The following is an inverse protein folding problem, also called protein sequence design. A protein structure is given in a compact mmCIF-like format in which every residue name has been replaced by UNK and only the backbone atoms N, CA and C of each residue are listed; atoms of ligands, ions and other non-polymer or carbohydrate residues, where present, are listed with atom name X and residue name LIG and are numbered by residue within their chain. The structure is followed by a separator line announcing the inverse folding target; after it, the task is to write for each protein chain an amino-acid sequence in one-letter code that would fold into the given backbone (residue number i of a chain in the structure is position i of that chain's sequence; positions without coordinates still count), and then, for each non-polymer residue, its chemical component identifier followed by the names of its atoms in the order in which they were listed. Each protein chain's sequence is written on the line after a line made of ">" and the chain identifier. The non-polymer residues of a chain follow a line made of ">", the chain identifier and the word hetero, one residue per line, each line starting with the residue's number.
data_IF_430143504143
#
_entry.id   IF_430143504143
#
_cell.length_a   1.000
_cell.length_b   1.000
_cell.length_c   1.000
_cell.angle_alpha   90.00
_cell.angle_beta   90.00
_cell.angle_gamma   90.00
#
_symmetry.space_group_name_H-M   'P 1'
#
loop_
_entity.id
_entity.type
_entity.pdbx_description
1 polymer ?
#
# COMPACT_ATOMS: atom_id res chain seq x y z
N UNK A 1 25.40 9.21 -10.28
CA UNK A 1 24.32 8.12 -10.26
C UNK A 1 23.75 7.82 -9.03
N UNK A 2 22.90 8.72 -8.64
CA UNK A 2 22.07 8.84 -7.41
C UNK A 2 21.13 7.90 -7.25
N UNK A 3 21.06 6.84 -6.22
CA UNK A 3 20.47 6.16 -6.00
C UNK A 3 18.91 7.01 -5.36
N UNK A 4 17.99 6.71 -6.15
CA UNK A 4 16.60 7.64 -5.65
C UNK A 4 16.54 7.14 -4.31
N UNK A 5 15.93 8.14 -3.11
CA UNK A 5 16.00 8.25 -2.01
C UNK A 5 14.69 7.61 -1.81
N UNK A 6 15.06 6.20 -1.05
CA UNK A 6 14.26 5.37 -0.49
C UNK A 6 13.09 5.65 0.03
N UNK A 7 11.77 5.86 -1.07
CA UNK A 7 10.41 5.48 -0.27
C UNK A 7 10.33 4.68 1.09
N UNK A 8 11.28 4.46 1.69
CA UNK A 8 10.38 3.51 2.71
C UNK A 8 10.22 4.27 4.18
N UNK A 9 9.18 4.12 4.38
CA UNK A 9 8.10 4.69 5.42
C UNK A 9 8.18 3.56 6.92
N UNK A 10 9.01 3.62 7.91
CA UNK A 10 8.63 3.05 9.04
C UNK A 10 7.12 3.79 9.63
N UNK A 11 6.16 2.64 9.92
CA UNK A 11 5.42 2.54 10.99
C UNK A 11 5.37 1.75 12.44
N UNK A 12 5.12 3.00 13.71
CA UNK A 12 5.22 2.00 14.15
C UNK A 12 4.15 1.88 14.89
N UNK A 13 4.13 0.68 16.38
CA UNK A 13 2.52 0.66 16.97
C UNK A 13 3.27 -0.16 18.31
N UNK A 14 2.59 0.47 19.39
CA UNK A 14 2.34 -0.37 20.54
C UNK A 14 1.73 -1.20 20.80
N UNK A 15 2.08 -2.44 21.40
CA UNK A 15 0.82 -3.56 21.45
C UNK A 15 0.26 -3.28 22.72
N UNK A 16 -1.17 -3.11 22.77
CA UNK A 16 -1.95 -3.13 23.71
C UNK A 16 -2.44 -4.51 24.87
N UNK A 17 -3.00 -4.28 25.65
CA UNK A 17 -3.33 -6.08 26.39
C UNK A 17 -4.36 -7.00 25.63
N UNK A 18 -4.96 -5.85 24.67
CA UNK A 18 -6.41 -7.03 24.13
C UNK A 18 -4.99 -7.73 22.78
N UNK A 19 -4.10 -7.40 22.64
CA UNK A 19 -3.35 -7.89 21.59
C UNK A 19 -1.87 -8.81 22.18
N UNK A 20 -2.14 -8.30 23.23
CA UNK A 20 -0.79 -9.30 23.95
C UNK A 20 -1.08 -11.01 24.16
N UNK A 21 -0.05 -11.42 23.85
CA UNK A 21 0.13 -13.09 23.55
C UNK A 21 -0.24 -13.16 21.86
N UNK A 22 -0.51 -12.63 21.30
CA UNK A 22 -0.41 -12.22 19.66
C UNK A 22 0.12 -12.92 18.94
N UNK A 23 0.30 -13.80 17.97
CA UNK A 23 2.00 -13.99 17.13
C UNK A 23 2.50 -12.98 16.22
N UNK A 24 3.50 -12.14 16.59
CA UNK A 24 4.19 -11.35 15.35
C UNK A 24 3.09 -11.21 14.24
N UNK A 25 3.35 -12.04 13.15
CA UNK A 25 2.71 -12.37 11.92
C UNK A 25 1.02 -11.76 11.80
N UNK A 26 0.29 -12.72 12.85
CA UNK A 26 -1.23 -12.20 13.54
C UNK A 26 -1.28 -10.96 13.38
N UNK A 27 -0.79 -10.46 14.74
CA UNK A 27 -0.27 -8.82 14.88
C UNK A 27 -0.51 -8.41 13.77
N UNK A 28 0.76 -8.22 12.86
CA UNK A 28 1.17 -7.32 11.33
C UNK A 28 -0.30 -7.55 10.83
N UNK A 29 -0.64 -8.47 10.05
CA UNK A 29 -1.43 -8.74 9.65
C UNK A 29 -3.12 -8.01 9.83
N UNK A 30 -3.35 -7.86 11.09
CA UNK A 30 -4.81 -7.10 11.65
C UNK A 30 -4.52 -5.72 11.73
N UNK A 31 -3.64 -5.03 12.47
CA UNK A 31 -3.24 -3.79 13.23
C UNK A 31 -2.93 -3.02 11.96
N UNK A 32 -1.45 -3.71 11.32
CA UNK A 32 -0.91 -2.43 9.76
C UNK A 32 -1.33 -2.88 8.66
N UNK A 33 -2.82 -3.11 8.76
CA UNK A 33 -3.76 -3.55 7.08
C UNK A 33 -3.89 -2.19 6.57
N UNK A 34 -4.05 -1.00 7.07
CA UNK A 34 -3.80 0.03 6.89
C UNK A 34 -2.73 0.31 5.71
N UNK A 35 -2.04 -0.28 5.93
CA UNK A 35 -0.39 0.26 4.90
C UNK A 35 0.05 -1.14 4.16
N UNK A 36 -0.33 -2.32 4.92
CA UNK A 36 0.28 -3.65 4.32
C UNK A 36 -1.74 -4.34 4.43
N UNK A 37 -1.78 -3.65 3.12
CA UNK A 37 -3.30 -3.74 2.76
C UNK A 37 -4.09 -5.71 2.59
N UNK A 38 -3.06 -6.34 2.14
CA UNK A 38 -2.93 -7.79 1.85
C UNK A 38 -2.49 -8.73 2.53
N UNK A 39 -2.41 -9.70 3.41
CA UNK A 39 -2.09 -10.98 3.90
C UNK A 39 -0.77 -10.93 3.21
N UNK A 40 -0.13 -11.03 1.78
CA UNK A 40 0.66 -11.21 1.12
C UNK A 40 1.59 -10.14 1.56
N UNK A 41 1.71 -8.77 1.75
CA UNK A 41 2.46 -7.95 2.05
C UNK A 41 3.03 -8.49 3.43
N UNK A 42 2.06 -8.59 4.11
CA UNK A 42 3.15 -8.29 5.51
C UNK A 42 3.48 -9.69 5.29
N UNK A 43 3.34 -11.04 4.79
CA UNK A 43 4.27 -11.88 5.20
C UNK A 43 5.70 -11.61 4.30
N UNK A 44 5.22 -10.79 3.10
CA UNK A 44 6.67 -10.52 2.64
C UNK A 44 7.40 -9.73 3.15
N UNK A 45 6.82 -8.64 4.26
CA UNK A 45 7.32 -7.43 4.98
C UNK A 45 8.28 -8.40 6.11
N UNK A 46 8.20 -9.42 6.16
CA UNK A 46 8.61 -10.51 7.75
C UNK A 46 9.65 -10.80 7.11
N UNK A 47 10.00 -12.02 5.74
CA UNK A 47 10.51 -12.45 5.06
C UNK A 47 11.79 -11.59 4.70
N UNK A 48 11.18 -10.08 4.65
CA UNK A 48 12.64 -9.40 3.91
C UNK A 48 13.22 -8.91 4.83
N UNK A 49 12.59 -9.00 6.50
CA UNK A 49 13.65 -8.49 7.68
C UNK A 49 12.44 -6.99 7.42
N UNK A 50 11.57 -6.65 7.11
CA UNK A 50 11.61 -4.90 7.17
C UNK A 50 10.49 -5.12 8.80
N UNK A 51 10.62 -5.44 9.68
CA UNK A 51 9.71 -5.70 11.33
C UNK A 51 11.06 -5.64 11.94
N UNK A 52 10.32 -4.71 13.11
CA UNK A 52 11.67 -4.75 14.03
C UNK A 52 10.51 -5.08 15.30
N UNK A 53 10.73 -5.55 16.60
CA UNK A 53 10.12 -5.48 17.63
C UNK A 53 11.11 -5.14 19.12
N UNK A 54 10.80 -4.00 19.35
CA UNK A 54 11.74 -2.94 20.37
C UNK A 54 13.11 -3.16 19.71
N UNK A 55 13.29 -2.70 18.60
CA UNK A 55 14.46 -2.75 17.71
C UNK A 55 15.17 -3.35 17.25
N UNK A 56 14.68 -5.30 18.07
CA UNK A 56 15.13 -6.47 17.40
C UNK A 56 14.32 -7.21 16.05
N UNK A 57 15.19 -7.98 15.43
CA UNK A 57 14.68 -9.10 14.42
C UNK A 57 14.04 -9.70 15.34
N UNK A 58 12.84 -10.16 15.21
CA UNK A 58 12.53 -11.68 15.54
C UNK A 58 11.58 -12.40 14.79
N UNK A 59 11.51 -13.88 15.28
CA UNK A 59 10.87 -14.70 14.25
C UNK A 59 9.20 -14.70 14.26
N UNK A 60 8.57 -14.86 13.51
CA UNK A 60 7.27 -14.19 12.92
C UNK A 60 6.25 -15.29 14.13
N UNK A 61 6.69 -16.32 14.30
CA UNK A 61 6.32 -16.48 15.47
C UNK A 61 6.36 -16.68 16.86
N UNK A 62 7.28 -15.40 17.49
CA UNK A 62 7.24 -14.42 18.45
C UNK A 62 6.02 -14.24 19.31
N UNK A 63 5.94 -14.36 19.94
CA UNK A 63 4.77 -14.10 20.80
C UNK A 63 4.82 -12.35 21.74
N UNK A 64 4.01 -11.44 21.30
CA UNK A 64 4.11 -10.13 21.47
C UNK A 64 3.61 -9.95 23.53
N UNK A 65 4.60 -9.07 23.85
CA UNK A 65 3.91 -8.57 25.17
C UNK A 65 2.76 -7.08 24.73
N UNK A 66 2.42 -7.31 25.98
CA UNK A 66 1.85 -5.52 25.83
C UNK A 66 2.81 -4.58 26.34
N UNK A 67 3.39 -3.94 25.69
CA UNK A 67 3.99 -2.95 25.96
C UNK A 67 5.03 -3.15 24.57
N UNK A 68 5.36 -3.82 23.88
CA UNK A 68 6.31 -4.27 22.91
C UNK A 68 5.79 -3.04 21.86
N UNK A 69 7.04 -2.14 21.11
CA UNK A 69 6.99 -1.51 19.90
C UNK A 69 7.50 -2.36 19.05
N UNK A 70 6.11 -2.68 18.21
CA UNK A 70 6.50 -3.40 16.45
C UNK A 70 6.24 -2.06 15.46
N UNK A 71 8.07 -2.13 14.68
CA UNK A 71 7.88 -1.19 13.72
C UNK A 71 8.49 -2.12 12.23
N UNK A 72 7.23 -1.19 11.47
CA UNK A 72 7.07 -1.96 10.25
C UNK A 72 7.64 -0.91 9.32
N UNK A 73 8.96 -1.56 8.32
CA UNK A 73 9.51 -0.92 7.03
C UNK A 73 8.65 -1.14 5.94
N UNK A 74 8.34 -0.24 5.48
CA UNK A 74 7.25 -0.15 4.00
C UNK A 74 7.80 0.47 2.95
N UNK A 75 8.43 0.09 1.86
CA UNK A 75 8.72 0.16 0.45
C UNK A 75 7.16 0.51 -0.16
N UNK A 76 6.48 1.93 0.16
CA UNK A 76 5.58 2.22 -0.78
C UNK A 76 5.44 1.75 -2.22
N UNK A 77 6.71 1.93 -2.91
CA UNK A 77 6.49 1.50 -4.41
C UNK A 77 6.28 -0.11 -4.87
N UNK A 78 6.74 -1.45 -3.73
CA UNK A 78 6.40 -1.91 -3.90
C UNK A 78 5.28 -2.44 -3.40
N UNK A 79 4.65 -1.80 -2.47
CA UNK A 79 3.15 -1.92 -1.96
C UNK A 79 2.41 -1.67 -2.89
N UNK A 80 2.66 -0.05 -4.03
CA UNK A 80 2.13 0.15 -5.03
C UNK A 80 1.79 -1.07 -5.69
N UNK A 81 3.12 -1.45 -6.22
CA UNK A 81 3.03 -2.32 -7.68
C UNK A 81 2.30 -3.65 -7.02
N UNK A 82 2.34 -4.21 -6.02
CA UNK A 82 1.35 -5.25 -5.60
C UNK A 82 -0.09 -5.11 -5.79
N UNK A 83 -0.41 -4.00 -4.90
CA UNK A 83 -1.61 -3.94 -5.21
C UNK A 83 -2.11 -3.76 -6.58
N UNK A 84 -1.25 -2.77 -7.25
CA UNK A 84 -2.28 -2.65 -8.74
C UNK A 84 -1.81 -3.65 -9.29
N UNK A 85 -0.59 -4.97 -8.90
CA UNK A 85 -0.86 -5.94 -9.65
C UNK A 85 -1.85 -7.20 -9.72
N UNK A 86 -2.95 -6.57 -8.53
CA UNK A 86 -4.28 -7.42 -8.17
C UNK A 86 -5.43 -6.80 -8.70
N UNK A 87 -5.21 -5.55 -8.96
CA UNK A 87 -6.37 -4.79 -10.25
C UNK A 87 -6.44 -5.19 -11.27
N UNK A 88 -7.36 -5.51 -12.05
CA UNK A 88 -7.47 -5.97 -13.77
C UNK A 88 -7.97 -4.33 -13.87
N UNK A 89 -7.11 -3.93 -14.32
CA UNK A 89 -7.23 -2.14 -14.82
C UNK A 89 -6.02 -1.81 -15.59
N UNK A 90 -6.98 -1.03 -16.71
CA UNK A 90 -5.68 -0.22 -17.54
C UNK A 90 -5.57 1.03 -18.01
N UNK A 91 -4.31 1.90 -18.00
CA UNK A 91 -4.32 3.04 -18.35
C UNK A 91 -4.48 3.68 -19.74
N UNK A 92 -5.99 3.64 -20.06
CA UNK A 92 -5.97 4.10 -21.66
C UNK A 92 -5.17 6.12 -21.80
N UNK A 93 -5.32 6.99 -21.19
CA UNK A 93 -5.08 8.15 -21.06
C UNK A 93 -5.28 8.70 -20.07
N UNK A 94 -3.99 9.87 -20.07
CA UNK A 94 -3.60 10.32 -18.94
C UNK A 94 -2.86 11.55 -19.31
N UNK A 95 -3.03 12.89 -19.08
CA UNK A 95 -2.54 14.49 -18.73
C UNK A 95 -2.91 14.60 -17.10
N UNK A 96 -1.72 16.18 -16.93
CA UNK A 96 -2.14 16.69 -15.58
C UNK A 96 -3.63 16.81 -15.16
N UNK A 97 -3.97 16.09 -14.43
CA UNK A 97 -5.05 16.26 -13.58
C UNK A 97 -6.35 15.39 -14.33
N UNK A 98 -5.92 14.99 -15.28
CA UNK A 98 -6.89 13.62 -15.92
C UNK A 98 -6.58 12.82 -16.76
N UNK A 99 -7.17 11.69 -16.44
CA UNK A 99 -6.90 10.85 -16.61
C UNK A 99 -8.32 9.77 -17.19
N UNK A 100 -7.93 8.40 -18.20
CA UNK A 100 -9.36 7.50 -18.93
C UNK A 100 -8.76 6.31 -18.52
N UNK A 101 -9.36 5.67 -17.45
CA UNK A 101 -9.26 4.02 -17.33
C UNK A 101 -9.72 3.16 -17.20
N UNK A 102 -9.99 2.07 -17.85
CA UNK A 102 -10.65 0.90 -18.32
C UNK A 102 -10.40 -0.24 -17.20
N UNK A 103 -11.49 -0.23 -16.35
CA UNK A 103 -12.08 -1.45 -15.17
C UNK A 103 -12.24 -2.97 -15.79
N UNK A 104 -12.04 -3.30 -15.19
CA UNK A 104 -12.69 -4.97 -15.44
C UNK A 104 -13.94 -4.91 -15.06
N UNK A 105 -15.02 -5.96 -14.72
CA UNK A 105 -15.69 -6.43 -13.98
C UNK A 105 -15.11 -6.92 -12.07
N UNK A 106 -16.25 -6.45 -11.49
CA UNK A 106 -15.77 -6.41 -9.94
C UNK A 106 -15.31 -5.41 -9.08
N UNK A 107 -14.10 -4.26 -10.06
CA UNK A 107 -13.44 -3.59 -9.49
C UNK A 107 -14.78 -2.03 -8.76
N UNK A 108 -14.21 -1.83 -7.89
CA UNK A 108 -14.76 -0.78 -6.93
C UNK A 108 -14.19 0.46 -7.37
N UNK A 109 -15.12 1.25 -7.41
CA UNK A 109 -14.90 3.03 -7.40
C UNK A 109 -13.51 3.37 -6.47
N UNK A 110 -13.82 2.79 -5.38
CA UNK A 110 -12.13 3.27 -4.67
C UNK A 110 -11.06 2.44 -4.70
N UNK A 111 -11.02 1.37 -5.91
CA UNK A 111 -9.74 0.63 -6.40
C UNK A 111 -9.41 1.41 -7.29
N UNK A 112 -10.80 2.01 -8.63
CA UNK A 112 -10.07 2.79 -9.74
C UNK A 112 -9.55 4.08 -8.93
N UNK A 113 -9.89 5.10 -8.52
CA UNK A 113 -9.66 6.42 -7.93
C UNK A 113 -8.28 6.07 -6.94
N UNK A 114 -7.96 5.47 -6.52
CA UNK A 114 -6.58 4.77 -5.88
C UNK A 114 -5.44 4.25 -7.00
N UNK A 115 -6.40 3.93 -8.04
CA UNK A 115 -5.46 2.88 -9.21
C UNK A 115 -4.56 4.26 -10.54
N UNK A 116 -5.35 5.13 -10.59
CA UNK A 116 -4.53 6.28 -11.49
C UNK A 116 -3.65 6.34 -11.21
N UNK A 117 -3.41 7.26 -9.49
CA UNK A 117 -2.38 8.01 -8.88
C UNK A 117 -1.54 6.70 -8.53
N UNK A 118 -1.92 5.87 -8.13
CA UNK A 118 -0.93 4.66 -8.30
C UNK A 118 0.08 4.38 -9.70
N UNK A 119 -0.81 4.31 -10.81
CA UNK A 119 0.05 3.77 -12.38
C UNK A 119 0.66 5.22 -12.59
N UNK A 120 0.46 6.16 -12.39
CA UNK A 120 1.68 7.54 -12.31
C UNK A 120 2.47 7.32 -11.25
N UNK A 121 2.06 7.31 -10.56
CA UNK A 121 3.73 6.84 -9.55
C UNK A 121 4.65 5.99 -9.82
N UNK A 122 4.01 5.03 -10.92
CA UNK A 122 4.81 3.62 -11.33
C UNK A 122 5.40 4.35 -12.86
N UNK A 123 4.93 5.05 -13.57
CA UNK A 123 5.20 5.75 -15.11
C UNK A 123 6.36 6.63 -14.73
N UNK A 124 5.99 7.59 -13.67
CA UNK A 124 7.41 8.69 -13.41
C UNK A 124 8.60 8.26 -13.64
N UNK A 125 9.39 8.03 -14.07
CA UNK A 125 11.13 7.90 -13.69
C UNK A 125 11.50 9.42 -13.49
N UNK A 126 11.71 9.13 -11.70
CA UNK A 126 12.30 10.42 -11.22
C UNK A 126 11.91 11.85 -11.21
N UNK A 127 12.18 12.53 -10.09
CA UNK A 127 11.77 13.88 -9.63
C UNK A 127 10.67 14.80 -9.63
N UNK A 128 10.49 15.19 -8.27
CA UNK A 128 9.03 16.06 -7.86
C UNK A 128 7.68 16.04 -7.98
N UNK A 129 7.31 15.08 -9.40
CA UNK A 129 5.79 14.76 -8.83
C UNK A 129 5.26 13.59 -8.25
N UNK A 130 6.12 13.74 -7.84
CA UNK A 130 5.41 11.89 -7.10
C UNK A 130 5.09 12.27 -5.77
N UNK A 131 5.64 13.35 -4.87
CA UNK A 131 4.97 13.62 -3.51
C UNK A 131 4.06 14.46 -3.09
N UNK A 132 3.36 15.01 -4.60
CA UNK A 132 2.05 15.45 -4.47
C UNK A 132 1.47 14.23 -4.57
N UNK A 133 1.60 13.14 -5.25
CA UNK A 133 0.81 11.75 -5.14
C UNK A 133 0.85 10.69 -3.89
N UNK A 134 2.06 11.13 -2.92
CA UNK A 134 2.03 10.35 -1.75
C UNK A 134 2.07 11.23 -0.80
N UNK A 135 1.32 11.50 0.26
CA UNK A 135 0.98 11.85 1.31
C UNK A 135 0.88 11.39 2.34
N UNK A 136 2.07 11.03 3.50
CA UNK A 136 1.97 10.75 4.70
C UNK A 136 2.30 8.52 4.03
N UNK A 137 2.67 8.52 3.41
CA UNK A 137 2.86 7.37 2.45
C UNK A 137 1.75 6.60 1.95
N UNK A 138 0.74 7.38 1.89
CA UNK A 138 -0.70 6.61 0.88
C UNK A 138 -0.78 8.12 -0.20
N UNK A 139 -0.75 6.73 -0.83
CA UNK A 139 -1.58 7.27 -2.44
C UNK A 139 -2.85 8.28 -2.28
N UNK A 140 -2.69 9.80 -3.02
CA UNK A 140 -4.00 10.13 -2.72
C UNK A 140 -4.73 9.75 -4.07
N UNK A 141 -6.10 9.10 -3.32
CA UNK A 141 -6.84 8.80 -4.58
C UNK A 141 -7.44 10.02 -4.94
N UNK A 142 -7.76 9.97 -6.63
CA UNK A 142 -8.49 11.08 -7.16
C UNK A 142 -9.59 10.75 -7.41
N UNK A 143 -10.54 11.77 -7.58
CA UNK A 143 -12.30 11.47 -7.71
C UNK A 143 -12.78 11.02 -9.83
N UNK A 144 -13.39 10.12 -8.85
CA UNK A 144 -13.93 9.59 -10.36
C UNK A 144 -15.27 10.63 -10.70
N UNK A 145 -14.91 11.17 -12.03
CA UNK A 145 -16.42 11.81 -12.35
C UNK A 145 -17.60 11.30 -12.72
N UNK A 146 -17.07 9.84 -13.45
CA UNK A 146 -18.38 9.61 -13.85
C UNK A 146 -18.60 7.63 -13.24
N UNK A 147 -19.72 7.07 -13.36
CA UNK A 147 -19.97 6.16 -12.30
C UNK A 147 -20.23 5.18 -12.99
N UNK A 148 -19.47 3.82 -13.37
CA UNK A 148 -19.90 2.34 -13.78
C UNK A 148 -19.90 1.78 -13.40
N UNK A 149 -21.40 0.33 -13.34
CA UNK A 149 -21.48 0.14 -12.39
C UNK A 149 -20.24 -1.73 -12.19
N UNK A 150 -20.83 -2.03 -10.92
CA UNK A 150 -19.32 -2.94 -10.47
C UNK A 150 -18.89 -4.14 -11.36
N UNK A 151 -20.46 -4.28 -12.00
CA UNK A 151 -20.27 -5.88 -12.49
C UNK A 151 -19.78 -5.61 -14.26
N UNK A 152 -19.48 -4.38 -14.79
CA UNK A 152 -19.67 -3.84 -16.12
C UNK A 152 -18.14 -3.45 -16.34
N UNK A 153 -17.21 -3.98 -17.17
CA UNK A 153 -16.03 -3.46 -17.73
C UNK A 153 -16.70 -2.14 -18.70
N UNK A 154 -15.74 -1.07 -18.37
CA UNK A 154 -16.29 0.54 -18.89
C UNK A 154 -15.08 1.71 -18.52
N UNK A 155 -14.81 2.58 -19.54
CA UNK A 155 -14.46 3.41 -19.06
C UNK A 155 -14.69 4.26 -18.20
N UNK A 156 -13.36 4.72 -16.99
CA UNK A 156 -13.67 5.36 -15.57
C UNK A 156 -13.01 7.14 -16.46
N UNK A 157 -13.49 8.13 -15.89
CA UNK A 157 -12.43 9.21 -15.84
C UNK A 157 -12.33 9.38 -14.66
#
# INVERSE_FOLDING_TARGET
>A
MSVPASRVLATERVVGAASSGAKLRNYIIHEFRDVLMIRADAINALRQKRVWVNGLHVLDSHRLASGDCVRVEIDVLEAVKSRLSSLDVELQYSEPGLAVLLKAPGISRPDVEWAVPAMLILTVDTSEDSSARIADGHVVPWVAVNEVEKGVRGLVI
#
